data_IF_402466223812
#
_entry.id   IF_402466223812
#
_cell.length_a   1.000
_cell.length_b   1.000
_cell.length_c   1.000
_cell.angle_alpha   90.00
_cell.angle_beta   90.00
_cell.angle_gamma   90.00
#
_symmetry.space_group_name_H-M   'P 1'
#
loop_
_entity.id
_entity.type
_entity.pdbx_description
1 polymer ?
#
# COMPACT_ATOMS: atom_id res chain seq x y z
N UNK A 1 -35.50 -22.47 -27.17
CA UNK A 1 -35.44 -21.84 -25.78
C UNK A 1 -34.07 -22.12 -25.26
N UNK A 2 -33.26 -21.43 -25.08
CA UNK A 2 -31.55 -21.24 -24.38
C UNK A 2 -32.13 -20.88 -22.71
N UNK A 3 -32.00 -22.37 -22.27
CA UNK A 3 -31.89 -22.11 -20.62
C UNK A 3 -30.23 -22.10 -20.10
N UNK A 4 -31.11 -20.49 -20.03
CA UNK A 4 -29.44 -19.77 -18.54
C UNK A 4 -30.06 -20.35 -17.30
N UNK A 5 -28.68 -20.72 -16.71
CA UNK A 5 -28.54 -21.00 -15.24
C UNK A 5 -28.77 -22.20 -14.66
N UNK A 6 -27.71 -23.16 -14.97
CA UNK A 6 -27.79 -23.99 -13.61
C UNK A 6 -27.33 -23.38 -12.50
N UNK A 7 -27.97 -23.52 -10.98
CA UNK A 7 -27.69 -22.95 -9.75
C UNK A 7 -25.98 -23.19 -9.90
N UNK A 8 -25.04 -22.46 -9.69
CA UNK A 8 -23.73 -22.85 -9.37
C UNK A 8 -23.77 -22.64 -8.31
N UNK A 9 -23.15 -23.72 -7.73
CA UNK A 9 -22.76 -24.21 -6.34
C UNK A 9 -22.22 -22.98 -5.52
N UNK A 10 -23.01 -22.87 -4.02
CA UNK A 10 -22.59 -21.60 -3.31
C UNK A 10 -21.23 -21.44 -3.31
N UNK A 11 -20.03 -21.05 -4.30
CA UNK A 11 -18.82 -20.52 -3.63
C UNK A 11 -18.28 -19.28 -3.13
N UNK A 12 -17.71 -18.83 -2.05
CA UNK A 12 -17.49 -18.16 -1.76
C UNK A 12 -16.46 -17.05 -2.71
N UNK A 13 -17.11 -16.64 -3.30
CA UNK A 13 -16.58 -15.22 -4.64
C UNK A 13 -16.22 -14.63 -3.65
N UNK A 14 -14.86 -13.74 -3.83
CA UNK A 14 -14.30 -12.86 -3.04
C UNK A 14 -15.36 -11.15 -3.37
N UNK A 15 -15.05 -10.73 -2.50
CA UNK A 15 -16.23 -9.33 -2.12
C UNK A 15 -15.70 -8.29 -3.48
N UNK A 16 -16.39 -7.38 -3.78
CA UNK A 16 -15.96 -6.39 -4.65
C UNK A 16 -15.32 -5.53 -4.84
N UNK A 17 -13.98 -5.43 -3.82
CA UNK A 17 -13.84 -4.17 -2.80
C UNK A 17 -12.29 -4.26 -3.37
N UNK A 18 -12.22 -2.92 -4.26
CA UNK A 18 -10.80 -3.29 -4.46
C UNK A 18 -9.92 -2.35 -3.26
N UNK A 19 -8.83 -2.63 -3.06
CA UNK A 19 -7.50 -2.66 -1.91
C UNK A 19 -6.50 -2.29 -2.77
N UNK A 20 -5.59 -1.09 -3.16
CA UNK A 20 -4.71 -0.90 -3.70
C UNK A 20 -3.43 -0.21 -3.22
N UNK A 21 -3.82 -0.27 -1.40
CA UNK A 21 -3.21 0.11 -0.38
C UNK A 21 -1.68 -0.75 -0.41
N UNK A 22 -0.48 -0.08 -0.18
CA UNK A 22 0.61 -1.39 -0.60
C UNK A 22 0.83 -1.53 0.91
N UNK A 23 0.41 -0.87 1.59
CA UNK A 23 1.18 -0.74 3.84
C UNK A 23 -0.15 -0.87 4.25
N UNK A 24 0.20 -1.48 5.27
CA UNK A 24 -0.88 -0.96 6.85
C UNK A 24 0.08 -0.18 7.28
N UNK A 25 -0.59 0.28 8.15
CA UNK A 25 -0.60 1.37 9.41
C UNK A 25 1.01 0.93 10.30
N UNK A 26 0.76 -0.07 10.65
CA UNK A 26 1.72 -0.99 11.31
C UNK A 26 3.07 -1.41 10.65
N UNK A 27 3.19 -1.82 9.57
CA UNK A 27 3.91 -2.63 8.46
C UNK A 27 4.63 -1.48 7.66
N UNK A 28 3.81 0.01 7.35
CA UNK A 28 4.57 0.81 6.83
C UNK A 28 5.76 1.42 7.01
N UNK A 29 6.57 1.26 8.14
CA UNK A 29 7.73 1.73 8.27
C UNK A 29 8.81 0.51 8.40
N UNK A 30 8.02 -1.05 8.71
CA UNK A 30 9.08 -1.70 8.80
C UNK A 30 9.74 -2.27 7.24
N UNK A 31 8.59 -2.03 5.92
CA UNK A 31 8.85 -2.28 4.78
C UNK A 31 9.21 -1.24 4.05
N UNK A 32 8.92 0.33 4.29
CA UNK A 32 9.74 0.93 3.31
C UNK A 32 11.31 1.26 3.80
N UNK A 33 11.71 1.20 5.09
CA UNK A 33 12.73 1.22 5.27
C UNK A 33 13.51 -0.59 4.72
N UNK A 34 12.65 -1.31 4.71
CA UNK A 34 13.36 -2.37 4.31
C UNK A 34 14.05 -2.33 2.95
N UNK A 35 13.20 -1.59 2.16
CA UNK A 35 12.95 -1.08 0.71
C UNK A 35 14.20 -0.25 0.43
N UNK A 36 14.11 0.64 1.04
CA UNK A 36 15.38 1.74 1.30
C UNK A 36 16.51 1.23 1.30
N UNK A 37 16.96 0.04 2.20
CA UNK A 37 18.73 -0.29 2.35
C UNK A 37 18.23 -1.28 1.27
N UNK A 38 17.50 -1.62 0.64
CA UNK A 38 17.70 -3.05 -0.38
C UNK A 38 18.38 -2.17 -1.87
N UNK A 39 18.21 -0.43 -1.25
CA UNK A 39 19.10 0.11 -2.50
C UNK A 39 20.26 0.10 -2.28
N UNK A 40 21.71 -0.01 -2.86
CA UNK A 40 23.09 -0.09 -2.55
C UNK A 40 23.49 0.82 -2.13
N UNK A 41 23.31 2.01 -2.66
CA UNK A 41 23.53 3.31 -2.43
C UNK A 41 23.26 3.52 -0.89
N UNK A 42 22.17 3.38 -0.21
CA UNK A 42 21.55 3.77 1.00
C UNK A 42 22.25 2.68 2.09
N UNK A 43 22.54 1.01 1.76
CA UNK A 43 23.11 0.87 2.39
C UNK A 43 24.56 0.65 2.56
N UNK A 44 25.42 1.65 1.60
CA UNK A 44 26.54 1.81 2.02
C UNK A 44 26.56 3.05 2.37
N UNK A 45 25.57 4.00 2.76
CA UNK A 45 25.68 5.14 3.54
C UNK A 45 25.19 4.73 5.33
N UNK A 46 24.33 3.48 5.10
CA UNK A 46 24.06 2.68 6.28
C UNK A 46 24.99 2.46 7.40
N UNK A 47 26.22 1.16 6.59
CA UNK A 47 26.67 0.76 6.63
C UNK A 47 28.45 2.02 7.19
N UNK A 48 28.91 2.88 6.68
CA UNK A 48 29.31 4.00 6.97
C UNK A 48 29.05 5.07 8.21
N UNK A 49 27.94 4.86 8.67
CA UNK A 49 27.25 5.33 9.86
C UNK A 49 27.14 4.47 10.45
N UNK A 50 26.91 3.25 10.47
CA UNK A 50 27.49 2.50 11.54
C UNK A 50 28.30 2.37 11.88
N UNK A 51 29.44 2.34 10.92
CA UNK A 51 30.86 2.28 11.50
C UNK A 51 31.79 3.27 12.27
N UNK A 52 30.78 4.69 12.39
CA UNK A 52 31.09 5.21 13.37
C UNK A 52 31.37 5.27 14.77
N UNK A 53 30.65 4.07 14.81
CA UNK A 53 30.32 3.32 17.00
C UNK A 53 31.14 3.23 16.67
N UNK A 54 32.65 2.50 15.83
CA UNK A 54 33.57 2.05 16.17
C UNK A 54 34.84 2.74 16.93
N UNK A 55 34.93 3.13 17.79
CA UNK A 55 35.98 4.69 18.13
C UNK A 55 37.34 4.69 17.19
N UNK A 56 37.84 2.92 16.98
CA UNK A 56 39.25 3.16 15.92
C UNK A 56 39.06 3.57 14.37
N UNK A 57 37.80 3.74 13.89
CA UNK A 57 37.61 3.98 12.69
C UNK A 57 36.47 4.93 12.32
N UNK A 58 36.75 5.55 13.15
CA UNK A 58 35.84 7.34 13.59
C UNK A 58 36.36 8.16 13.12
N UNK A 59 36.00 8.89 11.68
CA UNK A 59 36.71 9.63 11.45
C UNK A 59 36.39 11.09 11.57
N UNK A 60 35.18 11.03 12.03
CA UNK A 60 34.51 12.33 12.39
C UNK A 60 33.08 12.45 13.68
N UNK A 61 32.51 12.79 13.66
CA UNK A 61 31.13 13.31 14.27
C UNK A 61 30.09 12.31 13.88
N UNK A 62 29.51 11.89 14.66
CA UNK A 62 28.56 10.69 14.38
C UNK A 62 27.23 11.28 13.73
N UNK A 63 26.82 12.51 13.97
CA UNK A 63 25.72 13.38 13.49
C UNK A 63 26.28 13.61 11.85
N UNK A 64 27.22 13.78 11.76
CA UNK A 64 27.54 14.25 10.29
C UNK A 64 27.07 13.05 9.41
N UNK A 65 27.13 11.78 9.53
CA UNK A 65 26.79 10.82 8.43
C UNK A 65 25.72 10.48 8.98
N UNK A 66 24.65 10.13 9.94
CA UNK A 66 23.47 9.56 10.19
C UNK A 66 22.50 11.00 9.92
N UNK A 67 22.64 12.38 10.09
CA UNK A 67 21.73 13.42 9.69
C UNK A 67 21.42 12.83 8.56
N UNK A 68 22.08 13.23 6.91
CA UNK A 68 21.76 13.40 5.80
C UNK A 68 20.80 11.68 5.65
N UNK A 69 21.52 10.79 6.30
CA UNK A 69 20.95 9.57 6.14
C UNK A 69 19.50 9.66 6.75
N UNK A 70 19.39 9.76 7.79
CA UNK A 70 18.23 9.97 8.14
C UNK A 70 16.86 11.11 7.29
N UNK A 71 17.09 12.05 7.04
CA UNK A 71 16.78 13.50 6.30
C UNK A 71 16.54 12.35 4.92
N UNK A 72 17.08 11.59 4.29
CA UNK A 72 16.70 11.28 3.10
C UNK A 72 15.85 10.37 3.31
N UNK A 73 15.93 9.18 4.59
CA UNK A 73 14.87 8.22 4.93
C UNK A 73 13.56 8.81 5.31
N UNK A 74 13.27 9.95 5.93
CA UNK A 74 12.67 10.92 6.14
C UNK A 74 11.65 11.08 5.07
N UNK A 75 12.14 12.18 3.93
CA UNK A 75 11.14 12.25 3.00
C UNK A 75 10.91 11.31 2.24
N UNK A 76 11.48 10.22 1.81
CA UNK A 76 11.13 9.26 0.85
C UNK A 76 9.86 8.52 2.03
N UNK A 77 10.19 8.42 3.44
CA UNK A 77 8.85 8.03 3.96
C UNK A 77 7.52 8.99 3.65
N UNK A 78 7.88 10.06 3.98
CA UNK A 78 6.61 10.59 4.15
C UNK A 78 6.44 10.95 2.75
N UNK A 79 6.69 10.89 1.16
CA UNK A 79 6.55 10.77 -0.06
C UNK A 79 5.45 9.27 -0.13
N UNK A 80 6.29 8.58 0.34
CA UNK A 80 5.68 7.13 0.21
C UNK A 80 4.11 7.21 1.11
N UNK A 81 4.04 7.79 2.40
CA UNK A 81 3.21 7.74 2.72
C UNK A 81 1.70 8.51 2.16
N UNK A 82 1.91 9.89 1.53
CA UNK A 82 1.25 10.42 0.86
C UNK A 82 0.42 9.82 0.19
N UNK A 83 1.35 9.19 -0.51
CA UNK A 83 0.77 8.72 -2.21
C UNK A 83 0.40 7.48 -1.84
N UNK A 84 0.13 6.63 -0.94
CA UNK A 84 -0.42 5.38 -0.32
C UNK A 84 -1.83 6.46 0.07
N UNK A 85 -1.90 6.91 0.77
CA UNK A 85 -3.15 8.02 1.81
C UNK A 85 -3.99 8.22 0.32
N UNK A 86 -3.26 9.09 -0.89
CA UNK A 86 -3.79 9.34 -1.89
C UNK A 86 -4.55 8.14 -2.79
N UNK A 87 -4.00 6.97 -2.59
CA UNK A 87 -4.40 5.62 -3.11
C UNK A 87 -5.77 4.88 -2.31
N UNK A 88 -5.87 5.58 -0.96
CA UNK A 88 -6.93 4.74 -0.10
C UNK A 88 -8.30 6.09 -0.35
N UNK A 89 -7.81 7.00 -0.52
CA UNK A 89 -8.84 7.89 -1.04
C UNK A 89 -10.00 7.77 -2.00
N UNK A 90 -8.81 7.28 -3.26
CA UNK A 90 -9.28 6.95 -4.16
C UNK A 90 -10.25 5.67 -4.44
N UNK A 91 -9.61 4.74 -3.90
CA UNK A 91 -10.20 3.39 -3.55
C UNK A 91 -11.93 3.53 -3.02
N UNK A 92 -11.72 4.63 -1.73
CA UNK A 92 -12.84 4.71 -1.24
C UNK A 92 -14.16 5.23 -2.17
N UNK A 93 -13.47 6.20 -3.06
CA UNK A 93 -14.13 6.65 -3.86
C UNK A 93 -14.97 5.62 -4.69
N UNK A 94 -14.35 4.94 -5.77
CA UNK A 94 -14.20 4.07 -6.07
C UNK A 94 -15.62 2.78 -6.13
N UNK A 95 -14.99 2.53 -4.51
CA UNK A 95 -15.52 1.74 -3.73
C UNK A 95 -17.19 1.85 -3.58
N UNK A 96 -17.51 3.13 -3.85
CA UNK A 96 -18.80 4.24 -2.88
C UNK A 96 -19.77 4.55 -4.00
N UNK A 97 -18.78 4.26 -5.39
CA UNK A 97 -19.64 4.70 -6.27
C UNK A 97 -20.86 4.06 -6.93
N UNK A 98 -22.11 4.62 -7.46
CA UNK A 98 -23.43 4.16 -7.60
C UNK A 98 -23.69 3.39 -8.59
N UNK A 99 -24.07 1.88 -8.97
CA UNK A 99 -24.49 1.75 -10.06
C UNK A 99 -26.00 0.86 -9.82
N UNK A 100 -26.60 1.17 -11.29
CA UNK A 100 -27.77 0.38 -11.64
C UNK A 100 -27.98 -1.08 -11.98
N UNK A 101 -28.65 -1.75 -11.25
CA UNK A 101 -28.33 -3.16 -11.41
C UNK A 101 -29.41 -3.26 -12.40
N UNK A 102 -29.74 -3.77 -13.42
CA UNK A 102 -31.30 -4.53 -14.04
C UNK A 102 -31.65 -5.66 -13.65
N UNK A 103 -32.68 -5.37 -12.73
CA UNK A 103 -32.81 -7.46 -12.42
C UNK A 103 -34.55 -7.23 -13.08
N UNK A 104 -35.18 -8.41 -13.34
CA UNK A 104 -36.38 -8.88 -13.56
C UNK A 104 -37.23 -8.17 -13.29
N UNK A 105 -37.37 -7.81 -11.56
CA UNK A 105 -38.24 -7.03 -11.27
C UNK A 105 -38.17 -5.36 -11.51
N UNK A 106 -37.27 -4.99 -11.86
CA UNK A 106 -37.34 -3.90 -12.12
C UNK A 106 -35.75 -3.41 -12.39
N UNK A 107 -35.12 -1.67 -12.06
CA UNK A 107 -33.85 -1.51 -11.63
C UNK A 107 -34.01 -1.17 -10.20
N UNK A 108 -32.17 -1.57 -9.54
CA UNK A 108 -32.15 -1.50 -7.88
C UNK A 108 -30.81 -0.87 -8.45
N UNK A 109 -30.89 0.53 -7.36
CA UNK A 109 -29.34 0.95 -7.17
C UNK A 109 -28.90 0.34 -6.29
N UNK A 110 -27.46 0.10 -6.20
CA UNK A 110 -26.45 -0.56 -5.20
C UNK A 110 -25.42 0.49 -5.65
N UNK A 111 -24.39 0.09 -4.19
CA UNK A 111 -23.13 0.60 -4.16
C UNK A 111 -22.03 -0.29 -4.73
N UNK A 112 -21.00 -0.21 -5.62
CA UNK A 112 -20.08 -1.01 -6.57
C UNK A 112 -19.42 -2.18 -5.71
N UNK A 113 -19.44 -1.85 -4.07
CA UNK A 113 -19.34 -2.86 -3.27
C UNK A 113 -19.62 -3.86 -3.26
N UNK A 114 -21.47 -3.59 -3.39
CA UNK A 114 -22.18 -4.56 -2.82
C UNK A 114 -22.86 -5.17 -4.10
N UNK A 115 -22.04 -5.17 -5.34
CA UNK A 115 -21.88 -5.98 -6.32
C UNK A 115 -21.52 -7.07 -6.64
N UNK A 116 -22.47 -8.24 -6.52
CA UNK A 116 -22.25 -9.65 -6.58
C UNK A 116 -22.48 -10.66 -7.90
N UNK A 117 -21.62 -11.28 -8.37
CA UNK A 117 -21.45 -12.23 -9.18
C UNK A 117 -22.79 -13.56 -8.87
N UNK A 118 -23.90 -13.73 -9.94
CA UNK A 118 -24.82 -15.19 -9.16
C UNK A 118 -24.42 -16.34 -10.11
#
# INVERSE_FOLDING_TARGET
MVCIGRPNRIHNLPPNVIRNNKYNILTFIPLVLFEQFSVFLNLIFLIMACSQFIEPLRVGYIYTYWAPLCFVIFITMLREAVDDIRRWCRDREVNNALYTKIVRKGQMTLTSSKIQVY
#
